data_IF_736249916188
#
_entry.id   IF_736249916188
#
_cell.length_a   1.000
_cell.length_b   1.000
_cell.length_c   1.000
_cell.angle_alpha   90.00
_cell.angle_beta   90.00
_cell.angle_gamma   90.00
#
_symmetry.space_group_name_H-M   'P 1'
#
loop_
_entity.id
_entity.type
_entity.pdbx_description
1 polymer ?
#
# COMPACT_ATOMS: atom_id res chain seq x y z
N UNK A 1 20.03 -11.10 -5.57
CA UNK A 1 20.06 -10.91 -3.72
C UNK A 1 19.27 -9.64 -3.29
N UNK A 2 18.16 -10.56 -2.57
CA UNK A 2 17.57 -9.49 -2.03
C UNK A 2 18.24 -8.91 -1.06
N UNK A 3 18.39 -7.49 -0.89
CA UNK A 3 18.73 -6.70 0.77
C UNK A 3 17.97 -6.04 1.23
N UNK A 4 17.59 -6.10 1.91
CA UNK A 4 16.62 -5.30 3.38
C UNK A 4 17.62 -4.54 3.82
N UNK A 5 17.31 -3.25 3.95
CA UNK A 5 18.06 -2.27 5.23
C UNK A 5 16.91 -2.44 6.34
N UNK A 6 17.00 -2.64 7.62
CA UNK A 6 16.14 -3.25 8.71
C UNK A 6 15.90 -1.35 9.10
N UNK A 7 15.17 -0.94 8.50
CA UNK A 7 14.26 0.77 8.64
C UNK A 7 13.63 0.63 7.77
N UNK A 8 12.70 1.82 8.00
CA UNK A 8 11.77 2.34 7.16
C UNK A 8 12.18 3.42 6.20
N UNK A 9 12.04 3.84 5.14
CA UNK A 9 12.30 4.42 4.14
C UNK A 9 12.29 5.92 4.54
N UNK A 10 11.18 6.10 5.22
CA UNK A 10 10.64 7.20 5.81
C UNK A 10 10.10 7.13 7.18
N UNK A 11 10.70 7.59 8.21
CA UNK A 11 9.92 7.23 10.09
C UNK A 11 8.52 7.78 9.75
N UNK A 12 7.78 6.46 10.74
CA UNK A 12 6.46 6.39 10.99
C UNK A 12 5.97 6.31 12.42
N UNK A 13 5.77 7.65 13.21
CA UNK A 13 5.12 7.76 14.28
C UNK A 13 3.91 8.32 14.66
N UNK A 14 3.29 7.60 14.77
CA UNK A 14 1.77 8.19 15.10
C UNK A 14 1.36 8.23 16.38
N UNK A 15 1.07 9.33 16.99
CA UNK A 15 1.27 9.99 18.63
C UNK A 15 -0.33 9.43 18.48
N UNK A 16 -1.21 9.98 17.45
CA UNK A 16 -3.12 10.11 17.87
C UNK A 16 -3.60 9.43 16.78
N UNK A 17 -3.51 7.74 17.12
CA UNK A 17 -4.09 6.69 16.65
C UNK A 17 -5.92 7.55 15.84
N UNK A 18 -5.96 7.05 14.74
CA UNK A 18 -6.90 7.04 13.81
C UNK A 18 -7.48 5.88 12.82
N UNK A 19 -8.47 5.33 13.56
CA UNK A 19 -9.16 4.21 12.80
C UNK A 19 -9.78 4.48 11.20
N UNK A 20 -10.31 6.08 11.13
CA UNK A 20 -10.51 5.81 9.75
C UNK A 20 -9.26 6.20 8.53
N UNK A 21 -8.41 6.92 8.99
CA UNK A 21 -7.37 6.56 8.09
C UNK A 21 -6.57 5.24 8.01
N UNK A 22 -6.70 4.57 9.17
CA UNK A 22 -6.24 2.73 8.89
C UNK A 22 -6.97 2.31 7.73
N UNK A 23 -8.69 2.20 7.69
CA UNK A 23 -9.49 2.10 6.83
C UNK A 23 -9.05 2.55 5.88
N UNK A 24 -8.69 3.79 5.23
CA UNK A 24 -8.36 4.13 3.40
C UNK A 24 -6.78 3.84 3.50
N UNK A 25 -5.96 3.69 4.40
CA UNK A 25 -4.89 2.80 4.02
C UNK A 25 -4.63 1.66 3.92
N UNK A 26 -5.85 0.75 4.01
CA UNK A 26 -5.89 -0.82 3.74
C UNK A 26 -6.29 -0.68 2.50
N UNK A 27 -6.93 0.32 1.42
CA UNK A 27 -6.54 0.42 -0.22
C UNK A 27 -5.50 0.01 -0.61
N UNK A 28 -4.15 1.25 -0.05
CA UNK A 28 -2.84 0.98 -0.28
C UNK A 28 -1.85 0.06 0.11
N UNK A 29 -2.26 -0.65 1.03
CA UNK A 29 -1.87 -1.75 1.53
C UNK A 29 -2.10 -3.19 1.30
N UNK A 30 -3.48 -3.52 0.24
CA UNK A 30 -3.83 -4.43 -0.22
C UNK A 30 -4.73 -4.37 -1.35
N UNK A 31 -5.05 -3.01 -1.52
CA UNK A 31 -5.98 -2.95 -3.21
C UNK A 31 -5.18 -2.79 -4.36
N UNK A 32 -6.10 -3.14 -5.18
CA UNK A 32 -5.81 -3.10 -6.87
C UNK A 32 -4.20 -2.44 -7.13
N UNK A 33 -4.74 -1.35 -6.53
CA UNK A 33 -3.94 -0.19 -6.61
C UNK A 33 -2.91 0.26 -5.59
N UNK A 34 -2.67 -0.53 -4.91
CA UNK A 34 -2.13 -0.51 -3.69
C UNK A 34 -0.19 -0.77 -4.06
N UNK A 35 0.42 -0.33 -2.64
CA UNK A 35 1.89 -0.33 -3.30
C UNK A 35 2.29 -1.89 -3.30
N UNK A 36 1.49 -3.23 -2.69
CA UNK A 36 1.51 -4.37 -2.60
C UNK A 36 1.37 -4.81 -4.35
N UNK A 37 0.65 -4.37 -4.94
CA UNK A 37 0.42 -4.60 -5.90
C UNK A 37 1.00 -3.87 -7.39
N UNK A 38 1.64 -2.46 -7.02
CA UNK A 38 2.42 -1.95 -7.77
C UNK A 38 3.73 -2.58 -7.66
N UNK A 39 4.30 -2.72 -6.32
CA UNK A 39 5.51 -3.70 -6.35
C UNK A 39 5.88 -4.99 -7.25
N UNK A 40 4.94 -5.71 -6.52
CA UNK A 40 4.80 -7.63 -7.49
C UNK A 40 4.41 -7.10 -9.27
N UNK A 41 3.55 -6.24 -9.75
CA UNK A 41 3.38 -6.01 -10.62
C UNK A 41 5.05 -5.18 -11.58
N UNK A 42 5.41 -4.44 -11.34
CA UNK A 42 6.21 -3.58 -11.53
C UNK A 42 7.52 -4.70 -11.51
N UNK A 43 7.92 -5.41 -10.96
CA UNK A 43 8.43 -6.61 -10.82
C UNK A 43 8.28 -7.91 -11.36
N UNK A 44 7.17 -8.24 -11.72
CA UNK A 44 6.83 -9.10 -12.96
C UNK A 44 6.81 -8.84 -14.26
N UNK A 45 6.38 -7.10 -14.43
CA UNK A 45 6.20 -6.89 -15.86
C UNK A 45 7.70 -6.96 -16.51
N UNK A 46 8.89 -6.05 -15.51
CA UNK A 46 10.18 -6.01 -15.93
C UNK A 46 10.88 -7.47 -17.07
N UNK A 47 10.26 -8.94 -16.80
CA UNK A 47 10.84 -9.46 -17.65
C UNK A 47 10.62 -9.87 -18.88
N UNK A 48 8.94 -9.01 -19.36
CA UNK A 48 8.77 -8.73 -20.93
C UNK A 48 9.20 -7.85 -21.32
N UNK A 49 9.99 -6.41 -20.68
CA UNK A 49 10.22 -5.08 -21.62
C UNK A 49 11.51 -5.62 -22.56
N UNK A 50 11.31 -4.75 -23.50
CA UNK A 50 12.30 -5.40 -24.26
C UNK A 50 13.58 -4.03 -24.38
N UNK A 51 13.72 -3.49 -23.57
CA UNK A 51 15.00 -2.11 -23.10
C UNK A 51 15.34 -2.36 -21.97
N UNK A 52 16.67 -2.84 -21.57
CA UNK A 52 17.36 -3.03 -20.23
C UNK A 52 17.51 -1.62 -19.76
N UNK A 53 17.36 -0.55 -19.69
CA UNK A 53 16.62 0.74 -18.78
C UNK A 53 15.47 0.57 -18.45
N UNK A 54 14.43 0.07 -19.30
CA UNK A 54 13.04 -0.11 -19.06
C UNK A 54 12.96 -1.31 -17.91
N UNK A 55 13.86 -2.19 -17.70
CA UNK A 55 13.79 -3.12 -16.82
C UNK A 55 14.65 -2.78 -15.51
N UNK A 56 15.78 -1.98 -15.55
CA UNK A 56 16.16 -1.29 -14.53
C UNK A 56 14.96 -0.40 -13.91
N UNK A 57 14.87 0.59 -14.28
CA UNK A 57 13.63 1.57 -13.82
C UNK A 57 12.36 0.49 -13.18
N UNK A 58 11.75 -0.52 -13.46
CA UNK A 58 11.32 -1.07 -12.87
C UNK A 58 11.53 -2.40 -12.29
N UNK A 59 12.64 -2.47 -11.81
CA UNK A 59 13.39 -2.90 -10.64
C UNK A 59 13.50 -2.10 -9.52
N UNK A 60 13.72 -1.06 -10.01
CA UNK A 60 14.06 -0.08 -9.30
C UNK A 60 12.88 0.71 -8.62
N UNK A 61 12.01 0.98 -9.24
CA UNK A 61 10.50 1.50 -8.60
C UNK A 61 9.88 0.35 -8.01
N UNK A 62 9.87 -0.81 -8.72
CA UNK A 62 8.97 -2.04 -8.14
C UNK A 62 9.63 -2.28 -6.52
N UNK A 63 10.94 -2.11 -6.54
CA UNK A 63 11.45 -2.60 -4.98
C UNK A 63 11.78 -1.72 -3.98
N UNK A 64 11.22 -0.13 -4.38
CA UNK A 64 10.70 0.86 -3.83
C UNK A 64 9.12 1.07 -3.28
N UNK A 65 8.17 0.34 -4.22
CA UNK A 65 7.27 0.18 -3.67
C UNK A 65 6.69 -0.89 -2.49
N UNK A 66 7.77 -1.91 -2.00
CA UNK A 66 7.67 -2.68 -1.07
C UNK A 66 8.29 -1.59 0.02
N UNK A 67 8.92 -0.91 -0.36
CA UNK A 67 9.53 0.16 1.37
C UNK A 67 8.16 0.87 1.78
N UNK A 68 7.55 1.42 0.77
CA UNK A 68 6.07 2.06 0.63
C UNK A 68 5.34 1.37 1.58
N UNK A 69 5.00 0.03 0.83
CA UNK A 69 4.03 -0.98 1.79
C UNK A 69 4.24 -0.82 3.25
N UNK A 70 5.85 -1.07 3.16
CA UNK A 70 5.96 -1.33 4.69
C UNK A 70 5.65 -0.39 5.87
N UNK A 71 5.77 0.65 4.75
CA UNK A 71 5.34 2.31 5.42
C UNK A 71 4.33 2.24 5.69
N UNK A 72 3.19 1.87 4.72
CA UNK A 72 1.91 1.97 5.06
C UNK A 72 1.20 0.73 6.04
N UNK A 73 1.68 -0.39 5.73
CA UNK A 73 1.29 -1.58 7.07
C UNK A 73 1.73 -0.87 8.81
N UNK A 74 3.05 -0.08 8.90
CA UNK A 74 3.21 0.41 9.64
C UNK A 74 2.20 1.86 10.02
N UNK A 75 1.94 2.01 9.25
CA UNK A 75 0.79 3.50 9.94
C UNK A 75 -0.20 2.62 10.07
N UNK A 76 -0.81 1.68 9.23
CA UNK A 76 -1.89 1.31 9.40
C UNK A 76 -2.05 0.60 10.91
N UNK A 77 -1.16 -0.23 11.56
CA UNK A 77 -0.54 -0.76 12.49
C UNK A 77 -0.46 0.16 13.64
N UNK A 78 -0.28 1.60 13.07
CA UNK A 78 -0.47 2.66 14.91
C UNK A 78 -1.59 3.55 14.62
N UNK A 79 -2.65 3.30 13.43
CA UNK A 79 -3.45 4.13 13.55
C UNK A 79 -4.61 2.84 14.10
N UNK A 80 -4.51 1.57 14.03
CA UNK A 80 -5.12 0.80 15.15
C UNK A 80 -4.80 0.64 16.54
N UNK A 81 -3.73 1.02 17.18
CA UNK A 81 -3.26 0.95 18.47
C UNK A 81 -4.24 1.40 18.97
N UNK A 82 -4.54 0.33 20.34
CA UNK A 82 -5.26 0.44 21.31
C UNK A 82 -6.99 0.43 20.91
N UNK A 83 -7.36 0.23 19.71
CA UNK A 83 -8.51 0.14 19.11
C UNK A 83 -9.14 -1.33 19.60
N UNK A 84 -10.56 -0.70 20.07
CA UNK A 84 -10.89 -2.57 20.81
C UNK A 84 -11.77 -3.53 19.43
N UNK A 85 -11.68 -4.25 19.67
CA UNK A 85 -12.96 -5.54 18.32
C UNK A 85 -13.53 -4.56 18.38
N UNK A 86 -14.53 -3.93 19.29
CA UNK A 86 -15.87 -3.46 18.50
C UNK A 86 -15.69 -2.13 18.07
N UNK A 87 -14.44 -1.39 18.16
CA UNK A 87 -14.26 -0.25 17.12
C UNK A 87 -13.79 -0.55 15.94
N UNK A 88 -13.08 -1.57 15.89
CA UNK A 88 -12.56 -2.34 14.62
C UNK A 88 -13.70 -2.57 13.77
N UNK A 89 -14.53 -3.47 14.66
CA UNK A 89 -15.81 -3.73 13.89
C UNK A 89 -16.85 -2.72 13.07
N UNK A 90 -16.23 -1.71 13.79
CA UNK A 90 -17.87 -0.48 13.64
C UNK A 90 -16.97 0.44 12.48
N UNK A 91 -15.63 0.02 12.53
CA UNK A 91 -14.88 0.80 10.91
C UNK A 91 -14.84 -0.80 10.03
N UNK A 92 -15.31 -1.32 10.16
CA UNK A 92 -15.61 -2.51 8.88
C UNK A 92 -14.33 -2.69 8.70
N UNK A 93 -13.66 -3.06 9.55
CA UNK A 93 -12.07 -3.87 9.42
C UNK A 93 -12.26 -5.50 10.17
N UNK A 94 -13.20 -6.00 10.48
CA UNK A 94 -13.43 -6.94 11.46
C UNK A 94 -13.09 -8.20 10.76
N UNK A 95 -12.56 -8.12 8.85
CA UNK A 95 -13.08 -9.35 8.31
C UNK A 95 -11.42 -10.28 8.93
N UNK A 96 -10.54 -9.71 8.77
CA UNK A 96 -8.81 -10.08 9.55
C UNK A 96 -8.27 -9.74 10.88
N UNK A 97 -9.14 -8.56 11.76
CA UNK A 97 -8.42 -7.83 12.61
C UNK A 97 -9.59 -8.41 14.19
N UNK A 98 -10.37 -8.27 14.28
CA UNK A 98 -10.86 -8.68 15.13
C UNK A 98 -10.74 -10.03 16.14
N UNK A 99 -10.34 -11.29 15.87
CA UNK A 99 -9.90 -12.36 16.55
C UNK A 99 -8.52 -11.83 17.44
N UNK A 100 -7.78 -11.04 16.52
CA UNK A 100 -6.06 -10.63 16.54
C UNK A 100 -5.87 -9.50 17.56
N UNK A 101 -6.92 -8.80 16.85
CA UNK A 101 -6.89 -7.11 17.45
C UNK A 101 -6.04 -6.24 16.45
N UNK A 102 -4.96 -7.13 16.33
CA UNK A 102 -3.59 -6.01 15.65
C UNK A 102 -3.25 -6.48 14.48
N UNK A 103 -4.22 -7.75 13.78
CA UNK A 103 -3.27 -8.21 12.29
C UNK A 103 -3.54 -6.98 11.16
N UNK A 104 -2.40 -6.66 10.82
CA UNK A 104 -2.10 -6.25 9.23
C UNK A 104 -2.14 -6.94 8.09
N UNK A 105 -3.79 -7.16 7.61
CA UNK A 105 -3.73 -8.36 6.47
C UNK A 105 -4.46 -7.57 5.41
N UNK A 106 -3.34 -8.07 3.98
CA UNK A 106 -3.42 -7.52 2.59
C UNK A 106 -4.62 -7.58 2.00
N UNK A 107 -5.65 -6.62 2.38
CA UNK A 107 -6.81 -6.25 1.61
C UNK A 107 -7.10 -4.97 1.63
N UNK A 108 -8.30 -4.95 0.45
CA UNK A 108 -8.61 -3.17 0.69
C UNK A 108 -9.53 -2.78 1.80
N UNK A 109 -10.04 -1.69 1.76
CA UNK A 109 -10.86 -1.11 1.99
C UNK A 109 -12.17 -1.67 2.35
N UNK A 110 -12.80 -2.28 1.51
CA UNK A 110 -14.08 -3.31 1.72
C UNK A 110 -14.06 -4.73 2.12
N UNK A 111 -12.59 -4.96 2.63
CA UNK A 111 -12.42 -6.36 3.21
C UNK A 111 -12.08 -6.97 1.99
N UNK A 112 -12.35 -7.21 1.18
CA UNK A 112 -11.44 -7.64 -0.29
C UNK A 112 -10.24 -8.36 -0.42
N UNK A 113 -9.90 -9.90 0.10
CA UNK A 113 -8.70 -9.71 0.30
C UNK A 113 -7.63 -9.46 -1.22
N UNK A 114 -6.08 -9.31 -1.29
CA UNK A 114 -5.09 -9.26 -2.09
C UNK A 114 -5.56 -10.27 -2.88
N UNK A 115 -5.40 -10.20 -4.05
CA UNK A 115 -5.08 -11.27 -5.02
C UNK A 115 -4.26 -10.99 -6.06
N UNK A 116 -3.92 -12.34 -6.40
CA UNK A 116 -2.77 -12.04 -7.53
C UNK A 116 -3.26 -11.22 -9.06
N UNK A 117 -4.55 -11.69 -9.27
CA UNK A 117 -5.42 -10.59 -10.44
C UNK A 117 -4.98 -9.27 -10.73
N UNK A 118 -4.60 -8.97 -9.33
CA UNK A 118 -4.59 -7.17 -9.08
C UNK A 118 -2.88 -6.99 -9.92
N UNK A 119 -2.23 -7.64 -10.02
CA UNK A 119 -0.77 -7.05 -10.41
C UNK A 119 -0.86 -7.72 -12.42
N UNK A 120 -1.68 -7.32 -13.11
CA UNK A 120 -2.01 -6.76 -14.41
C UNK A 120 -0.79 -7.01 -14.93
N UNK A 121 -0.14 -8.45 -15.88
CA UNK A 121 1.06 -8.50 -16.54
C UNK A 121 0.62 -9.48 -17.78
N UNK A 122 0.89 -8.22 -18.85
CA UNK A 122 0.14 -8.74 -20.13
C UNK A 122 1.15 -9.31 -20.91
N UNK A 123 2.13 -8.40 -20.84
CA UNK A 123 3.80 -8.99 -21.57
C UNK A 123 3.72 -8.36 -22.80
N UNK A 124 2.72 -6.77 -22.87
CA UNK A 124 2.59 -5.99 -24.20
C UNK A 124 3.09 -5.16 -23.27
N UNK A 125 4.92 -4.25 -23.70
CA UNK A 125 5.32 -3.29 -22.95
C UNK A 125 4.11 -1.62 -22.76
N UNK A 126 3.85 -1.72 -24.01
CA UNK A 126 2.67 -0.41 -24.53
C UNK A 126 1.58 -0.06 -23.09
N UNK A 127 0.74 -1.79 -23.03
CA UNK A 127 -0.37 -1.79 -22.23
C UNK A 127 0.04 -1.68 -20.67
N UNK A 128 1.31 -2.26 -20.27
CA UNK A 128 1.49 -2.83 -18.69
C UNK A 128 2.12 -1.69 -18.82
N UNK A 129 3.08 -0.70 -18.92
CA UNK A 129 3.56 0.83 -18.76
C UNK A 129 2.18 1.75 -18.58
N UNK A 130 1.00 1.77 -19.68
CA UNK A 130 -0.21 2.70 -19.27
C UNK A 130 -1.28 2.22 -18.50
N UNK A 131 -1.01 0.96 -17.99
CA UNK A 131 -1.47 0.58 -16.69
C UNK A 131 -1.01 1.02 -15.70
N UNK A 132 0.43 0.92 -15.64
CA UNK A 132 1.27 1.40 -14.68
C UNK A 132 1.21 2.60 -14.07
N UNK A 133 1.05 3.82 -15.17
CA UNK A 133 0.63 5.19 -14.88
C UNK A 133 -0.39 5.52 -14.68
N UNK A 134 -1.58 5.01 -14.98
CA UNK A 134 -3.11 4.97 -14.30
C UNK A 134 -3.33 4.50 -13.00
N UNK A 135 -2.34 3.17 -12.55
CA UNK A 135 -2.29 2.67 -11.16
C UNK A 135 -1.82 3.70 -10.42
N UNK A 136 -0.27 4.76 -10.90
CA UNK A 136 0.31 5.39 -9.81
C UNK A 136 -0.73 6.63 -9.45
N UNK A 137 -1.41 7.05 -10.82
CA UNK A 137 -2.44 8.58 -10.62
C UNK A 137 -3.88 8.20 -9.91
N UNK A 138 -4.37 6.67 -9.51
CA UNK A 138 -5.30 6.22 -8.82
C UNK A 138 -4.96 6.54 -7.05
N UNK A 139 -3.48 5.86 -7.16
CA UNK A 139 -3.04 6.05 -5.62
C UNK A 139 -2.75 7.40 -5.46
N UNK A 140 -2.04 7.94 -6.00
CA UNK A 140 -1.99 9.18 -5.84
C UNK A 140 -3.60 10.27 -5.06
N UNK A 141 -4.48 9.87 -6.29
CA UNK A 141 -6.06 10.35 -5.52
C UNK A 141 -6.43 9.79 -4.32
N UNK A 142 -5.86 8.38 -4.13
CA UNK A 142 -6.19 8.21 -2.63
C UNK A 142 -5.55 8.72 -1.45
N UNK A 143 -3.81 8.92 -1.53
CA UNK A 143 -3.46 9.48 -1.11
C UNK A 143 -3.98 11.15 -0.51
N UNK A 144 -3.84 11.96 -1.55
CA UNK A 144 -4.70 13.55 -1.43
C UNK A 144 -6.17 12.99 -0.57
N UNK A 145 -6.82 11.87 -0.65
CA UNK A 145 -8.05 12.01 0.25
C UNK A 145 -7.25 11.52 1.61
N UNK A 146 -6.53 10.92 1.60
CA UNK A 146 -5.77 10.68 3.27
C UNK A 146 -5.24 12.08 3.64
N UNK A 147 -4.78 12.51 2.85
CA UNK A 147 -4.23 13.99 3.34
C UNK A 147 -5.21 15.12 3.77
N UNK A 148 -6.35 14.92 3.39
CA UNK A 148 -7.52 15.89 3.31
C UNK A 148 -8.49 15.17 4.77
N UNK A 149 -8.46 13.82 4.87
CA UNK A 149 -9.38 13.12 5.79
C UNK A 149 -8.52 13.86 7.60
N UNK A 150 -7.36 14.15 7.58
CA UNK A 150 -6.95 14.36 9.21
C UNK A 150 -5.75 15.29 8.67
N UNK A 151 -5.52 15.83 9.90
CA UNK A 151 -4.49 17.59 9.76
C UNK A 151 -3.63 16.90 10.63
N UNK A 152 -3.39 15.39 11.44
CA UNK A 152 -2.25 14.98 11.94
C UNK A 152 -1.05 14.94 11.41
N UNK A 153 0.03 15.88 12.20
CA UNK A 153 0.79 16.17 10.73
C UNK A 153 1.59 14.57 10.71
N UNK A 154 1.62 13.99 12.04
CA UNK A 154 2.68 12.61 12.28
C UNK A 154 1.88 11.58 10.98
N UNK A 155 0.58 11.90 10.19
CA UNK A 155 -0.23 10.86 9.03
C UNK A 155 0.26 11.42 8.24
N UNK A 156 0.32 13.17 8.04
CA UNK A 156 0.74 13.56 6.89
C UNK A 156 2.15 13.60 6.12
N UNK A 157 2.49 13.52 6.76
CA UNK A 157 4.23 13.59 6.50
C UNK A 157 4.73 12.48 5.77
N UNK A 158 4.39 11.05 6.40
CA UNK A 158 4.63 10.02 5.96
C UNK A 158 4.45 10.09 4.38
N UNK A 159 3.08 10.60 4.00
CA UNK A 159 1.83 10.52 2.96
C UNK A 159 2.49 11.19 2.05
N UNK A 160 3.41 12.56 1.87
CA UNK A 160 3.60 13.85 1.12
C UNK A 160 5.04 13.24 0.74
#
# INVERSE_FOLDING_TARGET
>A
MWIYEKKLQYPVKIVNPDIRVAKVLAAQYGGPDSELAAGLRYLSQRFSMPDDRVKATLTDIGTEELAHWEMIGTMMRQCLQNASPAQIRAAGLESYYVQHGTGVYPADASGVPFTAAYIQVTGDPIADITEDMAAEQKARATYEHILHLTDDPDIKDPIR
#
